data_IF_873668180853
#
_entry.id   IF_873668180853
#
_cell.length_a   1.000
_cell.length_b   1.000
_cell.length_c   1.000
_cell.angle_alpha   90.00
_cell.angle_beta   90.00
_cell.angle_gamma   90.00
#
_symmetry.space_group_name_H-M   'P 1'
#
loop_
_entity.id
_entity.type
_entity.pdbx_description
1 polymer ?
#
# COMPACT_ATOMS: atom_id res chain seq x y z
N UNK A 1 6.37 31.68 9.20
CA UNK A 1 7.74 31.71 8.67
C UNK A 1 8.41 31.04 9.75
N UNK A 2 8.40 31.47 11.35
CA UNK A 2 8.89 30.99 12.23
C UNK A 2 8.99 29.86 12.55
N UNK A 3 7.69 29.30 12.44
CA UNK A 3 7.11 27.82 12.85
C UNK A 3 7.86 26.74 11.94
N UNK A 4 8.06 27.29 10.80
CA UNK A 4 8.59 26.27 9.70
C UNK A 4 9.78 26.03 9.95
N UNK A 5 10.31 27.12 10.26
CA UNK A 5 11.95 27.53 10.64
C UNK A 5 12.29 26.36 11.72
N UNK A 6 11.85 26.75 13.17
CA UNK A 6 11.41 25.72 13.95
C UNK A 6 11.14 24.11 13.95
N UNK A 7 10.23 23.68 12.78
CA UNK A 7 9.57 22.34 12.40
C UNK A 7 10.90 22.02 11.28
N UNK A 8 11.55 22.84 10.65
CA UNK A 8 12.33 22.14 9.79
C UNK A 8 13.79 21.44 10.46
N UNK A 9 14.03 22.63 11.66
CA UNK A 9 15.29 22.41 12.50
C UNK A 9 15.14 21.24 13.61
N UNK A 10 14.62 22.76 14.57
CA UNK A 10 14.11 21.82 15.83
C UNK A 10 13.73 20.47 15.86
N UNK A 11 12.35 20.53 15.32
CA UNK A 11 11.95 19.03 15.02
C UNK A 11 11.97 17.77 14.18
N UNK A 12 12.87 18.42 12.96
CA UNK A 12 12.97 17.33 12.18
C UNK A 12 14.70 16.93 12.68
N UNK A 13 15.25 17.66 13.40
CA UNK A 13 17.21 17.45 13.65
C UNK A 13 16.86 16.65 15.32
N UNK A 14 16.06 17.34 15.93
CA UNK A 14 15.67 16.76 17.56
C UNK A 14 14.58 16.08 17.94
N UNK A 15 13.47 16.65 17.61
CA UNK A 15 12.32 15.92 17.90
C UNK A 15 11.75 14.85 17.90
N UNK A 16 11.99 14.72 16.31
CA UNK A 16 11.36 13.20 15.64
C UNK A 16 12.49 12.47 16.25
N UNK A 17 14.04 12.30 15.78
CA UNK A 17 14.79 11.31 16.74
C UNK A 17 14.74 11.23 18.08
N UNK A 18 14.65 12.16 18.85
CA UNK A 18 14.55 11.43 20.11
C UNK A 18 13.26 10.80 20.38
N UNK A 19 11.90 11.26 20.01
CA UNK A 19 10.85 10.53 19.76
C UNK A 19 10.92 9.28 19.25
N UNK A 20 11.61 9.16 17.72
CA UNK A 20 11.87 7.56 17.64
C UNK A 20 12.92 6.64 18.39
N UNK A 21 14.02 7.22 19.24
CA UNK A 21 14.67 6.72 19.95
C UNK A 21 13.81 6.41 21.18
N UNK A 22 13.18 7.11 22.20
CA UNK A 22 12.56 6.95 23.28
C UNK A 22 11.16 5.72 22.75
N UNK A 23 10.40 5.83 21.45
CA UNK A 23 9.79 4.40 21.59
C UNK A 23 10.44 3.58 20.83
N UNK A 24 11.56 3.52 20.12
CA UNK A 24 12.57 2.30 20.22
C UNK A 24 11.61 1.40 18.74
N UNK A 25 11.51 -0.14 19.41
CA UNK A 25 11.25 -1.04 18.51
C UNK A 25 9.59 -0.71 18.04
N UNK A 26 8.85 0.24 19.18
CA UNK A 26 7.65 0.15 18.56
C UNK A 26 7.30 1.68 18.04
N UNK A 27 8.22 2.39 17.69
CA UNK A 27 8.34 3.24 16.44
C UNK A 27 8.37 2.58 15.41
N UNK A 28 8.73 1.13 14.92
CA UNK A 28 8.79 0.77 13.67
C UNK A 28 7.35 0.10 13.56
N UNK A 29 7.13 -0.44 14.62
CA UNK A 29 6.00 -1.13 14.75
C UNK A 29 4.23 -0.61 14.59
N UNK A 30 3.45 -1.21 13.98
CA UNK A 30 2.39 -0.56 13.64
C UNK A 30 1.01 -0.59 15.30
N UNK A 31 1.50 0.51 15.41
CA UNK A 31 0.61 1.01 16.64
C UNK A 31 -0.94 -0.05 16.40
N UNK A 32 -1.35 -0.64 17.86
CA UNK A 32 -2.52 -1.43 17.53
C UNK A 32 -4.04 -0.67 17.41
N UNK A 33 -3.93 0.34 17.43
CA UNK A 33 -4.89 1.83 16.78
C UNK A 33 -4.75 2.32 15.79
N UNK A 34 -3.73 2.13 14.94
CA UNK A 34 -3.70 2.37 13.82
C UNK A 34 -3.57 1.26 12.81
N UNK A 35 -3.33 -0.08 13.42
CA UNK A 35 -3.79 -1.58 12.75
C UNK A 35 -5.34 -1.46 12.85
N UNK A 36 -6.10 -0.99 13.65
CA UNK A 36 -7.56 -0.94 13.47
C UNK A 36 -8.30 0.09 12.68
N UNK A 37 -7.40 1.09 11.87
CA UNK A 37 -7.82 1.52 11.46
C UNK A 37 -7.82 1.75 9.78
N UNK A 38 -6.30 1.14 9.20
CA UNK A 38 -6.02 0.71 8.07
C UNK A 38 -6.88 -0.21 7.56
N UNK A 39 -7.47 0.08 6.49
CA UNK A 39 -8.60 -1.06 5.48
C UNK A 39 -7.52 -1.49 4.70
N UNK A 40 -8.29 -2.83 4.30
CA UNK A 40 -7.67 -3.93 3.48
C UNK A 40 -6.97 -3.26 2.27
N UNK A 41 -6.18 -2.61 2.19
CA UNK A 41 -5.00 -1.83 1.16
C UNK A 41 -4.62 -3.25 0.52
N UNK A 42 -4.86 -3.80 -0.17
CA UNK A 42 -4.76 -4.56 -1.44
C UNK A 42 -3.76 -3.66 -2.24
N UNK A 43 -2.60 -3.92 -1.82
CA UNK A 43 -1.15 -3.59 -2.69
C UNK A 43 -0.88 -4.42 -3.78
N UNK A 44 -0.60 -5.42 -3.82
CA UNK A 44 -1.51 -7.21 -4.37
C UNK A 44 -2.60 -6.72 -5.12
N UNK A 45 -2.73 -6.53 -6.61
CA UNK A 45 -3.76 -6.40 -7.33
C UNK A 45 -4.93 -7.60 -7.71
N UNK A 46 -4.77 -8.35 -6.38
CA UNK A 46 -5.35 -9.67 -6.32
C UNK A 46 -6.92 -9.69 -6.81
N UNK A 47 -7.62 -8.29 -6.53
CA UNK A 47 -8.67 -8.34 -6.80
C UNK A 47 -9.32 -7.71 -8.46
N UNK A 48 -7.83 -7.85 -9.39
CA UNK A 48 -8.84 -7.51 -11.20
C UNK A 48 -8.94 -9.21 -11.19
N UNK A 49 -10.30 -8.83 -11.61
CA UNK A 49 -10.79 -10.05 -11.91
C UNK A 49 -10.27 -10.10 -13.40
N UNK A 50 -9.17 -11.95 -12.79
CA UNK A 50 -8.55 -12.46 -14.40
C UNK A 50 -10.40 -12.04 -15.42
N UNK A 51 -9.99 -11.08 -16.31
CA UNK A 51 -10.70 -11.08 -18.06
C UNK A 51 -10.60 -12.51 -18.36
N UNK A 52 -11.51 -13.76 -18.19
CA UNK A 52 -12.10 -14.28 -18.62
C UNK A 52 -11.62 -14.52 -20.26
N UNK A 53 -11.10 -14.04 -20.66
CA UNK A 53 -10.93 -14.00 -22.31
C UNK A 53 -12.08 -15.11 -22.80
N UNK A 54 -13.56 -14.28 -23.23
CA UNK A 54 -14.87 -15.29 -23.48
C UNK A 54 -13.93 -16.33 -24.46
N UNK A 55 -14.98 -17.46 -24.40
CA UNK A 55 -14.80 -18.59 -24.85
C UNK A 55 -15.20 -18.70 -26.89
N UNK A 56 -15.33 -17.25 -27.22
CA UNK A 56 -15.20 -16.94 -28.79
C UNK A 56 -13.80 -17.26 -29.07
N UNK A 57 -12.91 -17.15 -28.87
CA UNK A 57 -11.56 -18.12 -29.53
C UNK A 57 -11.12 -19.18 -29.93
N UNK A 58 -11.76 -20.13 -28.71
CA UNK A 58 -11.72 -21.81 -29.02
C UNK A 58 -13.20 -22.25 -29.66
N UNK A 59 -14.49 -21.21 -29.76
CA UNK A 59 -15.48 -21.58 -30.67
C UNK A 59 -14.93 -21.50 -32.61
N UNK A 60 -13.93 -20.45 -32.37
CA UNK A 60 -13.71 -19.79 -33.75
C UNK A 60 -12.73 -20.70 -34.01
N UNK A 61 -11.72 -21.58 -33.94
CA UNK A 61 -10.83 -22.67 -33.65
C UNK A 61 -11.30 -23.75 -34.73
N UNK A 62 -12.76 -24.50 -33.15
CA UNK A 62 -13.41 -25.07 -33.75
C UNK A 62 -14.08 -25.52 -34.81
N UNK A 63 -14.86 -24.26 -35.22
CA UNK A 63 -15.91 -24.12 -36.58
C UNK A 63 -14.54 -23.99 -37.80
N UNK A 64 -13.19 -23.51 -37.50
CA UNK A 64 -12.35 -22.96 -38.91
C UNK A 64 -12.04 -24.90 -38.88
N UNK A 65 -11.64 -25.38 -37.47
CA UNK A 65 -11.19 -26.58 -37.70
C UNK A 65 -12.30 -27.89 -38.20
N UNK A 66 -13.26 -27.79 -38.33
CA UNK A 66 -14.57 -28.50 -38.68
C UNK A 66 -14.70 -28.24 -40.10
N UNK A 67 -14.28 -27.58 -41.61
CA UNK A 67 -14.61 -27.35 -42.46
C UNK A 67 -13.49 -27.36 -42.98
#
# INVERSE_FOLDING_TARGET
AFGVFVDAFVVRMTLVPAVMALLGRRAWGLPAWLDRVTPDVDIEGAKLPARTKPEAENRAEHEVAAR
#
